data_IF_825989021240
#
_entry.id   IF_825989021240
#
_cell.length_a   1.000
_cell.length_b   1.000
_cell.length_c   1.000
_cell.angle_alpha   90.00
_cell.angle_beta   90.00
_cell.angle_gamma   90.00
#
_symmetry.space_group_name_H-M   'P 1'
#
loop_
_entity.id
_entity.type
_entity.pdbx_description
1 polymer ?
#
# COMPACT_ATOMS: atom_id res chain seq x y z
N UNK A 1 6.01 41.41 2.18
CA UNK A 1 6.01 39.84 1.26
C UNK A 1 5.63 38.88 1.73
N UNK A 2 4.28 37.90 1.55
CA UNK A 2 3.94 37.07 1.69
C UNK A 2 5.39 35.92 1.50
N UNK A 3 5.51 35.16 2.85
CA UNK A 3 6.57 33.92 2.09
C UNK A 3 5.57 33.37 1.70
N UNK A 4 5.70 32.61 0.09
CA UNK A 4 4.69 31.40 -0.32
C UNK A 4 5.93 30.41 0.00
N UNK A 5 4.79 29.45 0.85
CA UNK A 5 4.89 28.14 1.40
C UNK A 5 5.71 27.57 -0.09
N UNK A 6 7.07 26.94 -0.01
CA UNK A 6 7.22 26.24 -0.97
C UNK A 6 6.55 24.91 -0.90
N UNK A 7 6.13 24.59 -2.66
CA UNK A 7 5.04 23.90 -2.89
C UNK A 7 5.84 22.76 -3.32
N UNK A 8 5.92 21.62 -2.35
CA UNK A 8 6.29 20.21 -2.27
C UNK A 8 5.76 18.87 -3.06
N UNK A 9 6.39 18.88 -3.62
CA UNK A 9 5.40 17.05 -4.25
C UNK A 9 5.34 16.13 -3.37
N UNK A 10 3.82 16.10 -3.73
CA UNK A 10 2.85 14.83 -3.43
C UNK A 10 2.72 13.89 -3.92
N UNK A 11 2.43 13.00 -3.28
CA UNK A 11 2.09 11.65 -4.09
C UNK A 11 1.10 10.84 -2.94
N UNK A 12 -0.27 10.86 -3.56
CA UNK A 12 -1.20 9.92 -2.49
C UNK A 12 -2.04 8.41 -3.37
N UNK A 13 -1.79 7.70 -2.83
CA UNK A 13 -2.46 6.31 -3.36
C UNK A 13 -3.77 6.35 -2.79
N UNK A 14 -4.48 6.14 -3.27
CA UNK A 14 -6.22 5.84 -3.14
C UNK A 14 -6.17 4.59 -3.88
N UNK A 15 -6.79 3.19 -2.41
CA UNK A 15 -6.92 1.97 -2.71
C UNK A 15 -7.91 1.70 -2.66
N UNK A 16 -8.77 1.64 -4.00
CA UNK A 16 -10.72 1.27 -4.01
C UNK A 16 -10.58 -0.07 -4.21
N UNK A 17 -11.86 -0.69 -4.37
CA UNK A 17 -12.21 -2.22 -4.12
C UNK A 17 -11.66 -2.76 -5.16
N UNK A 18 -11.98 -2.08 -6.49
CA UNK A 18 -11.62 -2.87 -7.87
C UNK A 18 -10.28 -2.38 -8.50
N UNK A 19 -10.42 -1.15 -8.28
CA UNK A 19 -8.71 -0.33 -8.45
C UNK A 19 -8.62 0.63 -8.00
N UNK A 20 -7.39 1.18 -7.85
CA UNK A 20 -6.67 2.20 -7.35
C UNK A 20 -6.71 3.69 -8.19
N UNK A 21 -6.38 4.75 -7.55
CA UNK A 21 -5.96 5.81 -8.02
C UNK A 21 -4.27 6.28 -7.30
N UNK A 22 -3.59 6.69 -8.62
CA UNK A 22 -2.68 7.78 -7.93
C UNK A 22 -2.77 9.25 -8.21
N UNK A 23 -2.54 10.10 -7.31
CA UNK A 23 -2.79 11.27 -7.58
C UNK A 23 -1.10 12.01 -7.27
N UNK A 24 -1.12 12.51 -8.05
CA UNK A 24 0.68 12.65 -8.38
C UNK A 24 0.93 14.34 -8.71
N UNK A 25 1.17 14.94 -7.72
CA UNK A 25 1.15 16.23 -7.55
C UNK A 25 2.45 16.87 -7.73
N UNK A 26 3.34 17.39 -8.70
CA UNK A 26 4.52 17.56 -8.85
C UNK A 26 4.72 19.06 -8.89
N UNK A 27 5.81 19.55 -7.82
CA UNK A 27 5.81 20.93 -7.81
C UNK A 27 5.91 22.35 -9.36
N UNK A 28 6.32 21.71 -10.24
CA UNK A 28 6.87 22.07 -11.69
C UNK A 28 6.00 21.64 -12.79
N UNK A 29 4.88 20.91 -12.46
CA UNK A 29 3.87 20.33 -13.18
C UNK A 29 2.99 20.25 -12.92
N UNK A 30 1.91 19.90 -13.85
CA UNK A 30 0.62 19.54 -14.21
C UNK A 30 -0.13 18.61 -12.93
N UNK A 31 -1.22 18.62 -12.07
CA UNK A 31 -1.33 17.56 -11.37
C UNK A 31 -1.85 16.19 -12.43
N UNK A 32 -1.07 14.94 -11.91
CA UNK A 32 -1.70 13.73 -12.79
C UNK A 32 -2.36 12.79 -12.17
N UNK A 33 -3.47 12.26 -12.45
CA UNK A 33 -3.98 11.03 -12.12
C UNK A 33 -3.31 9.82 -12.60
N UNK A 34 -2.95 8.67 -12.19
CA UNK A 34 -2.91 7.19 -12.46
C UNK A 34 -3.81 6.49 -11.94
N UNK A 35 -4.05 5.67 -13.12
CA UNK A 35 -5.46 4.45 -12.65
C UNK A 35 -4.73 3.68 -12.03
N UNK A 36 -5.00 2.29 -11.39
CA UNK A 36 -4.21 1.53 -11.39
C UNK A 36 -5.27 0.04 -11.51
N UNK A 37 -5.28 -1.28 -11.81
CA UNK A 37 -5.92 -2.39 -12.25
C UNK A 37 -6.42 -3.11 -11.12
N UNK A 38 -5.42 -2.56 -9.78
CA UNK A 38 -5.60 -3.86 -8.65
C UNK A 38 -6.33 -2.77 -7.53
N UNK A 39 -6.85 -3.49 -6.54
CA UNK A 39 -7.45 -2.74 -5.46
C UNK A 39 -8.18 -4.03 -4.18
N UNK A 40 -8.80 -3.62 -3.23
CA UNK A 40 -8.41 -4.81 -2.30
C UNK A 40 -9.03 -5.77 -2.62
N UNK A 41 -10.15 -5.76 -3.77
CA UNK A 41 -11.15 -7.45 -3.71
C UNK A 41 -10.51 -7.43 -5.64
N UNK A 42 -9.60 -6.98 -5.65
CA UNK A 42 -8.78 -7.40 -7.11
C UNK A 42 -7.45 -7.09 -6.82
N UNK A 43 -6.94 -8.16 -6.19
CA UNK A 43 -5.78 -8.32 -5.45
C UNK A 43 -4.87 -9.52 -6.29
N UNK A 44 -5.64 -10.34 -6.59
CA UNK A 44 -5.16 -11.81 -7.78
C UNK A 44 -6.27 -11.68 -8.68
N UNK A 45 -6.26 -13.10 -9.46
CA UNK A 45 -7.52 -13.03 -10.13
C UNK A 45 -9.05 -12.79 -9.26
N UNK A 46 -9.06 -11.83 -8.96
CA UNK A 46 -10.31 -11.80 -8.10
C UNK A 46 -9.87 -11.55 -6.77
N UNK A 47 -10.93 -11.41 -5.69
CA UNK A 47 -10.58 -11.05 -3.99
C UNK A 47 -9.57 -12.61 -3.42
N UNK A 48 -9.07 -12.29 -2.15
CA UNK A 48 -8.55 -13.12 -1.23
C UNK A 48 -9.58 -14.27 -0.99
N UNK A 49 -9.70 -15.29 -0.71
CA UNK A 49 -10.87 -16.33 -0.70
C UNK A 49 -10.64 -17.03 0.76
N UNK A 50 -9.39 -16.30 1.62
CA UNK A 50 -8.93 -17.25 2.94
C UNK A 50 -8.92 -16.35 3.74
N UNK A 51 -9.31 -16.49 4.69
CA UNK A 51 -9.24 -15.40 5.81
C UNK A 51 -8.00 -16.04 7.44
N UNK A 52 -7.26 -16.01 7.41
CA UNK A 52 -5.90 -15.25 6.34
C UNK A 52 -5.96 -15.86 5.59
N UNK A 53 -5.17 -14.91 4.17
CA UNK A 53 -4.95 -15.70 2.95
C UNK A 53 -4.02 -16.48 3.37
N UNK A 54 -3.49 -17.13 1.79
CA UNK A 54 -2.86 -18.71 2.09
C UNK A 54 -1.50 -17.85 1.47
N UNK A 55 -0.59 -18.59 1.81
CA UNK A 55 0.46 -18.21 1.20
C UNK A 55 1.02 -18.30 -0.43
N UNK A 56 0.09 -18.86 -0.94
CA UNK A 56 -0.12 -18.99 -2.50
C UNK A 56 -0.89 -17.86 -2.82
N UNK A 57 -2.00 -17.46 -2.37
CA UNK A 57 -2.28 -16.65 -2.48
C UNK A 57 -1.81 -14.98 -2.69
N UNK A 58 -0.94 -14.94 -1.10
CA UNK A 58 0.14 -13.82 -1.19
C UNK A 58 1.12 -13.71 -2.01
N UNK A 59 1.49 -14.81 -2.50
CA UNK A 59 2.48 -14.94 -3.87
C UNK A 59 1.58 -14.36 -4.93
N UNK A 60 0.63 -14.96 -5.54
CA UNK A 60 0.03 -14.38 -6.44
C UNK A 60 -0.06 -12.76 -6.78
N UNK A 61 -0.82 -12.53 -5.57
CA UNK A 61 -1.01 -10.85 -4.85
C UNK A 61 0.20 -9.95 -5.37
N UNK A 62 1.09 -10.50 -4.86
CA UNK A 62 2.54 -9.74 -5.33
C UNK A 62 2.92 -9.75 -6.38
N UNK A 63 2.52 -10.48 -7.28
CA UNK A 63 2.96 -10.59 -8.51
C UNK A 63 2.05 -9.80 -9.69
N UNK A 64 0.72 -9.47 -9.06
CA UNK A 64 -0.20 -8.56 -9.68
C UNK A 64 0.11 -7.49 -9.13
N UNK A 65 0.11 -7.11 -8.11
CA UNK A 65 0.80 -5.87 -7.83
C UNK A 65 1.79 -4.90 -8.17
N UNK A 66 2.82 -6.13 -7.85
CA UNK A 66 4.34 -5.51 -8.61
C UNK A 66 3.96 -5.36 -10.22
N UNK A 67 3.37 -5.94 -10.73
CA UNK A 67 3.47 -6.12 -12.11
C UNK A 67 3.08 -4.34 -12.60
N UNK A 68 1.74 -4.18 -11.72
CA UNK A 68 0.92 -3.10 -12.53
C UNK A 68 1.75 -1.58 -11.20
N UNK A 69 2.60 -1.90 -10.72
CA UNK A 69 3.59 -0.76 -10.03
C UNK A 69 4.43 -0.31 -10.79
N UNK A 70 5.20 -1.35 -11.77
CA UNK A 70 6.65 -1.88 -12.43
C UNK A 70 5.79 -0.54 -13.80
N UNK A 71 4.50 -0.54 -14.31
CA UNK A 71 3.73 -0.23 -15.46
C UNK A 71 4.35 1.42 -15.09
N UNK A 72 3.98 1.58 -13.93
CA UNK A 72 3.59 3.02 -13.22
C UNK A 72 5.17 3.91 -12.83
N UNK A 73 6.13 2.89 -12.48
CA UNK A 73 7.78 3.44 -11.83
C UNK A 73 8.17 4.57 -12.85
N UNK A 74 8.35 4.24 -14.34
CA UNK A 74 8.83 5.60 -14.72
C UNK A 74 8.34 7.25 -14.52
N UNK A 75 7.04 7.31 -13.73
CA UNK A 75 6.53 8.26 -13.52
C UNK A 75 6.62 9.02 -12.28
N UNK A 76 6.64 8.18 -11.13
CA UNK A 76 6.91 7.96 -10.24
C UNK A 76 8.15 8.66 -9.40
N UNK A 77 8.45 9.97 -8.77
CA UNK A 77 9.54 10.60 -8.62
C UNK A 77 10.61 9.62 -7.21
N UNK A 78 11.49 9.45 -7.21
CA UNK A 78 12.26 9.00 -6.14
C UNK A 78 11.84 10.00 -4.45
N UNK A 79 11.36 9.07 -3.53
CA UNK A 79 11.97 10.38 -2.08
C UNK A 79 10.70 11.03 -1.81
N UNK A 80 9.85 10.63 -2.85
CA UNK A 80 8.49 11.81 -2.47
C UNK A 80 7.58 10.43 -1.55
N UNK A 81 7.20 11.32 -0.21
CA UNK A 81 6.61 10.56 0.47
C UNK A 81 5.50 10.31 0.07
N UNK A 82 4.93 8.99 0.55
CA UNK A 82 3.25 7.96 0.05
C UNK A 82 2.98 8.43 1.16
N UNK A 83 1.63 9.13 0.71
CA UNK A 83 0.22 8.98 1.25
C UNK A 83 -0.63 8.12 1.00
N UNK A 84 -1.33 7.60 1.79
CA UNK A 84 -2.28 6.48 1.54
C UNK A 84 -3.78 7.18 2.10
N UNK A 85 -4.59 6.40 1.50
CA UNK A 85 -6.41 6.46 1.82
C UNK A 85 -7.12 5.19 1.68
N UNK A 86 -7.28 4.73 2.35
CA UNK A 86 -7.86 3.10 1.94
C UNK A 86 -9.12 2.85 2.94
N UNK A 87 -10.14 2.18 2.53
CA UNK A 87 -11.00 1.65 3.59
C UNK A 87 -10.88 0.37 3.66
N UNK A 88 -10.68 -0.48 4.64
CA UNK A 88 -10.78 0.21 5.93
C UNK A 88 -9.04 0.99 6.17
N UNK A 89 -8.86 2.00 7.13
CA UNK A 89 -7.49 2.25 7.24
C UNK A 89 -6.91 1.43 8.15
N UNK A 90 -5.45 1.53 8.17
CA UNK A 90 -5.15 0.52 8.76
C UNK A 90 -4.62 1.19 9.99
N UNK A 91 -4.32 2.66 10.27
CA UNK A 91 -3.93 3.10 10.94
C UNK A 91 -4.56 3.09 12.74
N UNK A 92 -5.77 2.32 12.94
CA UNK A 92 -6.24 1.80 13.94
C UNK A 92 -5.71 0.44 14.76
N UNK A 93 -5.31 0.19 13.24
CA UNK A 93 -4.68 -1.67 14.08
C UNK A 93 -3.21 -1.35 13.96
N UNK A 94 -2.35 -0.40 13.57
CA UNK A 94 -1.12 -0.40 13.58
C UNK A 94 -1.10 0.24 14.30
N UNK A 95 -1.38 1.60 15.03
CA UNK A 95 -1.57 2.23 16.28
C UNK A 95 -0.55 3.49 15.88
N UNK A 96 -0.33 3.97 14.64
CA UNK A 96 0.40 5.04 14.30
C UNK A 96 -0.33 5.62 12.89
N UNK A 97 -0.10 6.55 11.93
CA UNK A 97 -0.27 7.27 11.25
C UNK A 97 0.72 7.24 10.39
N UNK A 98 2.14 7.10 10.91
CA UNK A 98 2.94 7.20 9.95
C UNK A 98 4.28 6.27 10.58
N UNK A 99 4.60 5.51 8.99
CA UNK A 99 5.31 4.46 9.48
C UNK A 99 6.14 4.06 8.15
N UNK A 100 7.47 3.30 8.95
CA UNK A 100 8.60 3.63 8.18
C UNK A 100 8.32 2.04 7.43
N UNK A 101 9.35 2.20 6.09
CA UNK A 101 9.60 0.80 5.14
C UNK A 101 9.45 -0.59 5.82
N UNK A 102 10.54 0.01 7.11
CA UNK A 102 11.37 -1.12 7.80
C UNK A 102 10.22 -2.11 8.80
N UNK A 103 9.28 -1.04 9.70
CA UNK A 103 8.28 -1.05 10.39
C UNK A 103 7.16 -1.81 9.47
N UNK A 104 6.99 -1.56 7.72
CA UNK A 104 5.90 -2.33 7.31
C UNK A 104 6.50 -3.46 7.15
N UNK A 105 7.26 -3.48 6.63
CA UNK A 105 8.36 -4.97 6.18
C UNK A 105 8.11 -5.72 7.36
N UNK A 106 8.18 -5.16 8.53
CA UNK A 106 8.38 -6.40 9.78
C UNK A 106 6.79 -6.64 9.90
N UNK A 107 5.46 -5.87 9.58
CA UNK A 107 4.39 -6.48 9.77
C UNK A 107 3.89 -7.24 8.95
N UNK A 108 4.10 -6.87 7.86
CA UNK A 108 4.26 -7.53 6.55
C UNK A 108 4.72 -9.41 6.87
N UNK A 109 5.76 -9.24 7.39
CA UNK A 109 6.68 -10.48 7.60
C UNK A 109 5.34 -11.43 8.91
N UNK A 110 4.83 -10.77 9.63
CA UNK A 110 4.31 -11.52 10.28
C UNK A 110 3.00 -11.59 9.80
N UNK A 111 2.42 -11.30 8.88
CA UNK A 111 1.13 -11.52 7.91
C UNK A 111 1.38 -12.68 7.20
N UNK A 112 2.53 -13.15 6.82
CA UNK A 112 3.29 -14.27 6.25
C UNK A 112 3.11 -15.45 6.89
N UNK A 113 3.93 -14.98 8.12
CA UNK A 113 3.90 -15.80 9.14
C UNK A 113 2.31 -16.76 9.47
N UNK A 114 1.30 -15.61 9.54
CA UNK A 114 0.04 -15.97 10.00
C UNK A 114 -0.21 -16.99 8.79
N UNK A 115 -0.37 -16.34 7.26
CA UNK A 115 -0.66 -17.26 6.28
C UNK A 115 -0.26 -18.67 6.68
N UNK A 116 0.80 -18.98 6.99
CA UNK A 116 1.62 -20.13 7.60
C UNK A 116 1.34 -20.85 8.15
N UNK A 117 0.44 -20.23 9.57
CA UNK A 117 -0.50 -21.17 10.26
C UNK A 117 0.39 -20.70 11.64
N UNK A 118 1.35 -19.74 11.81
CA UNK A 118 2.02 -19.67 13.22
C UNK A 118 0.61 -18.62 14.02
N UNK A 119 0.52 -19.36 15.14
CA UNK A 119 -0.78 -18.85 16.51
C UNK A 119 0.33 -17.81 16.59
N UNK A 120 1.01 -17.44 16.61
CA UNK A 120 1.12 -16.44 17.36
C UNK A 120 1.55 -14.78 16.92
N UNK A 121 1.28 -15.41 15.72
CA UNK A 121 1.13 -13.99 14.41
C UNK A 121 -0.21 -14.20 14.49
N UNK A 122 -0.49 -14.70 14.17
CA UNK A 122 -2.20 -14.69 14.17
C UNK A 122 -3.26 -14.00 15.19
N UNK A 123 -2.51 -14.41 16.54
CA UNK A 123 -2.55 -13.43 17.75
C UNK A 123 -2.84 -11.74 17.58
N UNK A 124 -1.90 -11.19 16.94
CA UNK A 124 -1.39 -10.03 16.91
C UNK A 124 -2.02 -9.13 15.59
N UNK A 125 -2.26 -9.90 14.71
CA UNK A 125 -2.69 -9.02 13.39
C UNK A 125 -4.24 -9.24 12.98
N UNK A 126 -5.37 -8.34 12.33
CA UNK A 126 -6.64 -9.06 11.78
C UNK A 126 -6.68 -9.74 10.99
N UNK A 127 -7.33 -10.93 10.50
CA UNK A 127 -7.23 -12.20 9.62
C UNK A 127 -7.90 -11.99 8.52
N UNK A 128 -8.37 -11.14 8.16
CA UNK A 128 -9.11 -10.70 7.34
C UNK A 128 -8.64 -10.07 6.35
N UNK A 129 -9.35 -10.36 4.98
CA UNK A 129 -8.67 -10.18 3.64
C UNK A 129 -8.53 -8.86 3.56
N UNK A 130 -9.44 -7.70 3.65
CA UNK A 130 -8.89 -6.63 3.51
C UNK A 130 -7.93 -5.73 3.73
N UNK A 131 -8.13 -6.45 5.22
CA UNK A 131 -6.69 -6.00 5.71
C UNK A 131 -5.10 -6.29 5.18
N UNK A 132 -5.26 -7.69 4.68
CA UNK A 132 -4.14 -8.21 3.99
C UNK A 132 -4.41 -7.44 2.75
N UNK A 133 -5.16 -7.39 2.02
CA UNK A 133 -4.98 -6.65 0.31
C UNK A 133 -4.09 -5.23 0.63
N UNK A 134 -4.58 -4.91 1.89
CA UNK A 134 -4.31 -3.49 1.76
C UNK A 134 -2.71 -3.46 2.34
N UNK A 135 -2.11 -4.31 3.18
CA UNK A 135 -1.39 -3.86 3.81
C UNK A 135 0.09 -4.83 2.67
N UNK A 136 -0.53 -5.63 1.89
CA UNK A 136 0.20 -5.89 0.89
C UNK A 136 0.79 -4.76 -0.54
N UNK A 137 -0.39 -4.70 -0.53
CA UNK A 137 -0.42 -2.96 -1.43
C UNK A 137 0.31 -2.51 -0.94
N UNK A 138 0.66 -1.64 -0.30
CA UNK A 138 1.11 -0.75 0.91
C UNK A 138 2.85 -0.97 0.98
N UNK A 139 3.18 -2.18 1.18
CA UNK A 139 4.51 -3.07 1.29
C UNK A 139 5.32 -3.22 -0.20
N UNK A 140 4.29 -3.57 -0.97
CA UNK A 140 4.82 -3.63 -2.44
C UNK A 140 5.12 -2.20 -2.74
N UNK A 141 4.15 -1.21 -2.85
CA UNK A 141 4.50 0.09 -3.07
C UNK A 141 6.47 0.70 -2.41
N UNK A 142 6.07 0.40 -0.96
CA UNK A 142 7.63 1.06 -0.48
C UNK A 142 8.57 0.14 -0.82
N UNK A 143 8.26 -1.55 -1.54
CA UNK A 143 9.59 -1.62 -1.92
C UNK A 143 10.12 -1.64 -3.05
N UNK A 144 8.69 -1.46 -4.20
CA UNK A 144 9.39 -0.95 -5.18
C UNK A 144 9.55 0.26 -6.12
N UNK A 145 9.19 1.39 -5.11
CA UNK A 145 8.51 2.63 -5.93
C UNK A 145 9.75 3.88 -4.83
N UNK A 146 10.66 2.97 -4.09
CA UNK A 146 11.68 3.75 -3.45
C UNK A 146 11.54 4.75 -2.18
N UNK A 147 10.06 4.55 -1.60
CA UNK A 147 9.25 5.16 -0.89
C UNK A 147 10.12 4.36 0.71
N UNK A 148 10.30 5.73 1.71
CA UNK A 148 11.01 5.17 2.79
C UNK A 148 10.06 5.43 4.27
N UNK A 149 8.97 5.63 4.44
CA UNK A 149 7.79 5.99 4.65
C UNK A 149 6.38 6.20 4.06
N UNK A 150 5.30 5.82 4.90
CA UNK A 150 3.85 5.75 4.19
C UNK A 150 3.15 6.79 5.48
N UNK A 151 2.48 7.87 4.97
CA UNK A 151 1.47 8.42 6.24
C UNK A 151 0.22 7.26 5.54
N UNK A 152 -0.68 7.53 6.89
CA UNK A 152 -2.15 6.77 6.15
C UNK A 152 -3.09 8.15 6.60
N UNK A 153 -3.98 8.44 5.94
CA UNK A 153 -4.91 9.32 6.01
C UNK A 153 -6.26 8.68 6.15
N UNK A 154 -7.11 9.38 6.38
CA UNK A 154 -8.77 8.80 6.19
C UNK A 154 -9.04 9.64 5.14
#
# INVERSE_FOLDING_TARGET
MPLSTPRTDSLLLEIGEKSSLVRLDLWDATLSLISLTFGIRAIQPGPFRHAPPTPLELERAIMVVEDELMRIAPRIPPGVPLAVRSQPSLAPVLGAHQLSREHIELIFGQLAAMAEGDPLAASQLPRDADFAATLLIIREWLHHLASDSVILIE
#
